data_IF_797224302583
#
_entry.id   IF_797224302583
#
_cell.length_a   1.000
_cell.length_b   1.000
_cell.length_c   1.000
_cell.angle_alpha   90.00
_cell.angle_beta   90.00
_cell.angle_gamma   90.00
#
_symmetry.space_group_name_H-M   'P 1'
#
loop_
_entity.id
_entity.type
_entity.pdbx_description
1 polymer ?
#
# COMPACT_ATOMS: atom_id res chain seq x y z
N UNK A 1 -7.77 1.64 12.72
CA UNK A 1 -7.87 2.81 13.89
C UNK A 1 -8.77 3.97 12.90
N UNK A 2 -8.04 4.39 12.11
CA UNK A 2 -7.83 5.49 10.99
C UNK A 2 -9.85 5.42 10.87
N UNK A 3 -9.60 4.22 10.08
CA UNK A 3 -11.13 3.89 9.68
C UNK A 3 -12.02 3.84 10.70
N UNK A 4 -12.14 3.81 11.46
CA UNK A 4 -13.06 3.63 13.49
C UNK A 4 -13.18 4.95 13.23
N UNK A 5 -12.09 5.72 13.17
CA UNK A 5 -12.43 7.24 13.66
C UNK A 5 -12.95 8.54 12.76
N UNK A 6 -12.43 7.88 11.15
CA UNK A 6 -13.58 8.17 10.48
C UNK A 6 -14.95 8.00 10.32
N UNK A 7 -15.70 7.20 10.74
CA UNK A 7 -16.55 6.13 11.59
C UNK A 7 -17.43 7.50 12.25
N UNK A 8 -16.72 7.34 13.41
CA UNK A 8 -16.89 8.39 14.60
C UNK A 8 -17.50 9.58 13.96
N UNK A 9 -16.56 10.45 13.74
CA UNK A 9 -16.01 11.95 13.55
C UNK A 9 -17.49 11.91 12.13
N UNK A 10 -17.23 11.25 11.06
CA UNK A 10 -18.53 11.45 10.07
C UNK A 10 -19.84 11.34 10.65
N UNK A 11 -19.78 10.03 11.75
CA UNK A 11 -21.34 9.87 12.14
C UNK A 11 -22.09 11.28 12.47
N UNK A 12 -23.48 11.38 12.05
CA UNK A 12 -24.86 12.44 12.31
C UNK A 12 -24.34 13.82 11.51
N UNK A 13 -23.07 13.74 10.22
CA UNK A 13 -23.20 14.83 9.43
C UNK A 13 -24.22 15.13 8.59
N UNK A 14 -24.61 14.69 8.11
CA UNK A 14 -26.63 14.88 7.32
C UNK A 14 -26.98 16.01 7.48
N UNK A 15 -26.25 16.59 8.67
CA UNK A 15 -27.60 18.24 9.19
C UNK A 15 -26.48 19.19 9.33
N UNK A 16 -25.11 19.35 8.84
CA UNK A 16 -23.81 20.14 8.62
C UNK A 16 -24.21 20.55 7.77
N UNK A 17 -23.50 22.10 7.26
CA UNK A 17 -23.08 22.89 6.48
C UNK A 17 -21.95 22.54 6.15
N UNK A 18 -22.27 23.00 4.88
CA UNK A 18 -20.40 22.59 4.27
C UNK A 18 -18.95 23.40 5.01
N UNK A 19 -18.87 24.63 5.61
CA UNK A 19 -17.93 24.90 6.28
C UNK A 19 -18.13 24.24 7.74
N UNK A 20 -18.82 23.63 8.39
CA UNK A 20 -18.85 22.39 9.43
C UNK A 20 -18.17 21.14 8.99
N UNK A 21 -18.68 20.77 7.91
CA UNK A 21 -17.90 19.45 6.72
C UNK A 21 -16.27 19.62 7.13
N UNK A 22 -15.80 20.44 6.09
CA UNK A 22 -14.48 21.18 5.64
C UNK A 22 -13.99 20.93 7.37
N UNK A 23 -14.10 21.65 8.44
CA UNK A 23 -13.69 21.65 9.61
C UNK A 23 -13.35 20.17 10.49
N UNK A 24 -14.84 19.47 10.32
CA UNK A 24 -14.23 17.70 10.59
C UNK A 24 -13.08 17.12 9.56
N UNK A 25 -12.89 17.39 8.62
CA UNK A 25 -11.63 17.28 8.06
C UNK A 25 -10.22 17.45 8.97
N UNK A 26 -10.62 18.15 8.92
CA UNK A 26 -9.51 19.43 10.04
C UNK A 26 -8.69 18.15 10.94
N UNK A 27 -10.52 17.84 12.28
CA UNK A 27 -10.12 17.01 13.00
C UNK A 27 -9.90 15.37 12.93
N UNK A 28 -9.94 14.94 11.61
CA UNK A 28 -9.72 14.08 11.09
C UNK A 28 -8.13 13.82 11.01
N UNK A 29 -7.70 14.53 10.70
CA UNK A 29 -5.88 14.62 10.29
C UNK A 29 -5.33 15.43 11.74
N UNK A 30 -5.80 15.84 12.60
CA UNK A 30 -5.60 15.90 13.73
C UNK A 30 -5.33 14.34 14.74
N UNK A 31 -6.58 13.97 14.79
CA UNK A 31 -6.65 12.80 15.73
C UNK A 31 -6.15 11.58 14.73
N UNK A 32 -5.63 11.96 13.59
CA UNK A 32 -4.70 10.65 12.58
C UNK A 32 -3.05 10.70 13.08
N UNK A 33 -2.58 11.93 13.52
CA UNK A 33 -1.49 12.33 14.41
C UNK A 33 -1.34 11.82 15.38
N UNK A 34 -2.18 11.09 16.16
CA UNK A 34 -2.17 9.73 17.55
C UNK A 34 -1.61 8.85 17.03
N UNK A 35 -1.82 8.58 15.48
CA UNK A 35 -0.98 6.99 15.35
C UNK A 35 0.32 7.11 15.36
N UNK A 36 1.00 7.60 14.74
CA UNK A 36 2.40 8.19 14.70
C UNK A 36 3.32 8.44 15.96
N UNK A 37 2.07 8.96 16.56
CA UNK A 37 3.25 9.43 18.46
C UNK A 37 2.77 7.87 18.96
N UNK A 38 1.85 7.43 18.99
CA UNK A 38 1.92 6.18 19.40
C UNK A 38 2.94 4.65 18.92
N UNK A 39 3.32 4.82 17.60
CA UNK A 39 4.47 4.70 17.24
C UNK A 39 5.57 4.47 17.62
N UNK A 40 5.55 5.87 17.76
CA UNK A 40 6.76 6.55 18.17
C UNK A 40 7.35 6.04 19.70
N UNK A 41 5.82 6.21 20.35
CA UNK A 41 5.63 5.65 22.03
C UNK A 41 6.53 4.20 21.93
N UNK A 42 5.64 3.27 21.26
CA UNK A 42 5.84 2.26 21.01
C UNK A 42 6.84 1.72 20.92
N UNK A 43 7.70 2.23 20.12
CA UNK A 43 9.25 2.11 19.96
C UNK A 43 10.40 2.48 20.62
N UNK A 44 9.85 3.62 21.38
CA UNK A 44 10.57 3.95 22.78
C UNK A 44 10.61 3.25 23.82
N UNK A 45 9.21 2.56 24.06
CA UNK A 45 9.20 1.68 25.14
C UNK A 45 9.56 0.53 25.00
N UNK A 46 9.68 0.05 23.90
CA UNK A 46 10.12 -1.21 23.41
C UNK A 46 11.61 -1.11 23.38
N UNK A 47 12.01 -0.29 23.32
CA UNK A 47 13.83 0.23 23.44
C UNK A 47 13.91 0.20 24.81
N UNK A 48 13.37 1.06 25.66
CA UNK A 48 13.50 1.12 27.08
C UNK A 48 13.39 -0.37 27.73
N UNK A 49 12.76 -1.08 27.69
CA UNK A 49 12.46 -2.15 28.09
C UNK A 49 12.98 -3.54 27.88
N UNK A 50 13.96 -3.11 26.78
CA UNK A 50 14.86 -3.84 26.43
C UNK A 50 16.04 -3.44 26.95
N UNK A 51 16.36 -2.49 27.05
CA UNK A 51 17.23 -1.90 27.87
C UNK A 51 17.32 -2.59 29.59
N UNK A 52 16.26 -2.32 29.89
CA UNK A 52 15.87 -2.92 31.41
C UNK A 52 16.18 -4.43 31.49
N UNK A 53 15.84 -5.38 30.76
CA UNK A 53 15.97 -6.60 30.81
C UNK A 53 17.40 -7.11 30.91
N UNK A 54 18.06 -6.29 29.55
CA UNK A 54 19.56 -6.37 29.55
C UNK A 54 20.20 -5.77 30.42
N UNK A 55 19.73 -5.13 31.35
CA UNK A 55 20.63 -4.36 32.82
C UNK A 55 20.25 -6.09 33.96
N UNK A 56 18.65 -6.04 33.90
CA UNK A 56 18.72 -7.67 34.75
C UNK A 56 19.68 -8.57 34.67
N UNK A 57 20.10 -8.64 33.02
CA UNK A 57 20.09 -10.27 33.11
C UNK A 57 22.04 -9.93 33.23
N UNK A 58 22.55 -8.75 32.97
CA UNK A 58 24.04 -8.41 33.43
C UNK A 58 24.35 -8.70 35.02
N UNK A 59 23.28 -8.24 35.33
CA UNK A 59 23.28 -8.18 37.49
C UNK A 59 23.37 -9.46 37.36
N UNK A 60 22.94 -10.70 36.60
CA UNK A 60 22.48 -12.46 37.35
C UNK A 60 23.91 -13.09 36.39
N UNK A 61 24.72 -12.42 35.86
CA UNK A 61 25.31 -13.00 34.82
C UNK A 61 26.77 -12.51 35.32
N UNK A 62 27.92 -12.90 36.51
CA UNK A 62 28.39 -12.71 36.78
C UNK A 62 29.49 -14.06 36.69
N UNK A 63 29.44 -14.99 35.88
CA UNK A 63 30.12 -16.50 35.54
C UNK A 63 29.18 -16.85 34.05
N UNK A 64 29.78 -15.98 32.99
CA UNK A 64 29.73 -17.30 31.92
C UNK A 64 30.76 -16.26 31.56
N UNK A 65 31.71 -16.91 30.54
CA UNK A 65 32.77 -16.14 29.77
C UNK A 65 32.55 -15.59 27.85
N UNK A 66 32.74 -14.70 28.42
CA UNK A 66 33.06 -13.79 26.80
C UNK A 66 33.28 -14.25 25.07
N UNK A 67 32.10 -15.02 24.59
CA UNK A 67 32.44 -15.70 23.78
C UNK A 67 31.09 -15.38 22.47
N UNK A 68 30.12 -14.46 22.98
CA UNK A 68 29.38 -13.80 21.73
C UNK A 68 28.98 -12.27 22.20
N UNK A 69 30.53 -11.79 20.85
CA UNK A 69 30.58 -10.98 20.60
C UNK A 69 29.47 -10.67 19.91
N UNK A 70 28.44 -9.62 19.81
CA UNK A 70 27.43 -9.57 18.83
C UNK A 70 28.33 -8.84 18.37
N UNK A 71 28.94 -8.98 16.96
CA UNK A 71 29.75 -8.31 15.92
C UNK A 71 28.91 -6.92 15.81
N UNK A 72 29.53 -6.06 16.39
CA UNK A 72 28.29 -4.37 15.76
C UNK A 72 29.18 -4.42 14.90
N UNK A 73 28.92 -4.48 13.55
CA UNK A 73 28.87 -3.80 12.28
C UNK A 73 28.72 -2.44 12.28
N UNK A 74 30.28 -2.28 12.78
CA UNK A 74 30.46 -0.78 12.02
C UNK A 74 29.88 -0.94 10.36
N UNK A 75 28.82 -0.67 10.60
CA UNK A 75 28.21 0.04 9.10
C UNK A 75 28.41 1.37 8.78
N UNK A 76 29.54 1.58 8.35
CA UNK A 76 30.07 2.88 8.23
C UNK A 76 28.83 3.79 7.14
N UNK A 77 28.80 5.07 7.44
CA UNK A 77 27.32 5.81 6.83
C UNK A 77 27.59 5.91 5.11
N UNK A 78 27.07 5.41 4.15
CA UNK A 78 27.39 5.21 3.23
C UNK A 78 26.68 7.11 2.53
N UNK A 79 27.24 7.85 3.27
CA UNK A 79 27.08 9.55 2.66
C UNK A 79 26.80 9.38 1.23
N UNK A 80 27.25 8.80 0.43
CA UNK A 80 26.86 9.01 -1.38
C UNK A 80 25.28 8.61 -1.64
N UNK A 81 25.19 7.20 -0.81
CA UNK A 81 23.60 6.95 -0.80
C UNK A 81 22.69 8.48 -0.19
N UNK A 82 23.02 8.47 1.25
CA UNK A 82 22.18 9.85 2.11
C UNK A 82 22.30 11.05 0.95
N UNK A 83 23.35 11.44 0.89
CA UNK A 83 23.25 12.61 -0.44
C UNK A 83 22.38 12.93 -1.51
N UNK A 84 22.81 11.73 -2.29
CA UNK A 84 21.88 11.36 -3.17
C UNK A 84 20.48 11.18 -3.04
N UNK A 85 20.04 10.08 -2.17
CA UNK A 85 18.64 10.40 -2.43
C UNK A 85 18.17 11.08 -1.95
N UNK A 86 18.49 12.19 -0.19
CA UNK A 86 18.24 13.90 0.35
C UNK A 86 17.90 14.69 -1.54
N UNK A 87 19.18 14.64 -2.24
CA UNK A 87 19.30 15.51 -3.43
C UNK A 87 17.67 15.11 -4.54
N UNK A 88 17.73 13.48 -4.58
CA UNK A 88 16.43 12.67 -5.17
C UNK A 88 14.78 13.53 -4.64
N UNK A 89 15.11 13.83 -3.37
CA UNK A 89 13.56 14.02 -2.72
C UNK A 89 13.18 15.14 -3.33
N UNK A 90 14.97 16.12 -2.66
CA UNK A 90 14.26 17.50 -3.34
C UNK A 90 13.99 17.35 -4.84
N UNK A 91 14.91 17.08 -5.40
CA UNK A 91 14.31 17.19 -6.77
C UNK A 91 12.82 16.51 -7.06
N UNK A 92 12.52 15.79 -6.79
CA UNK A 92 11.27 14.77 -6.77
C UNK A 92 9.85 15.63 -6.58
N UNK A 93 9.91 16.27 -5.05
CA UNK A 93 8.81 17.32 -4.62
C UNK A 93 9.12 18.54 -5.06
N UNK A 94 10.31 19.54 -5.67
CA UNK A 94 10.47 20.14 -6.45
C UNK A 94 9.81 20.36 -7.95
N UNK A 95 10.02 19.49 -8.61
CA UNK A 95 9.37 19.24 -10.02
C UNK A 95 7.54 18.86 -9.31
N UNK A 96 7.59 17.81 -8.40
CA UNK A 96 5.76 18.23 -8.08
C UNK A 96 5.14 19.03 -7.82
N UNK A 97 5.61 19.68 -7.13
CA UNK A 97 5.20 21.39 -6.20
C UNK A 97 5.24 22.08 -7.66
N UNK A 98 5.65 22.24 -8.98
CA UNK A 98 6.32 22.78 -9.69
C UNK A 98 5.13 22.87 -11.11
N UNK A 99 4.75 24.26 -11.67
CA UNK A 99 3.71 24.00 -12.61
C UNK A 99 4.43 23.83 -13.93
N UNK A 100 5.60 22.95 -13.94
CA UNK A 100 5.77 22.50 -15.09
C UNK A 100 5.28 21.37 -16.14
N UNK A 101 4.91 21.50 -17.07
CA UNK A 101 4.13 20.45 -17.84
C UNK A 101 4.96 19.20 -17.89
N UNK A 102 4.35 18.60 -17.74
CA UNK A 102 4.64 16.70 -17.19
C UNK A 102 5.66 16.73 -16.48
N UNK A 103 5.59 17.44 -15.28
CA UNK A 103 6.20 17.20 -13.79
C UNK A 103 6.04 15.58 -13.56
N UNK A 104 4.67 15.01 -13.31
CA UNK A 104 4.81 13.82 -12.79
C UNK A 104 5.45 12.66 -13.52
N UNK A 105 5.08 12.89 -15.15
CA UNK A 105 6.52 12.08 -16.38
C UNK A 105 7.31 12.44 -15.89
N UNK A 106 8.17 13.25 -15.27
CA UNK A 106 9.60 13.88 -15.16
C UNK A 106 9.93 12.86 -13.89
N UNK A 107 9.32 13.24 -12.94
CA UNK A 107 9.50 12.53 -11.72
C UNK A 107 9.36 10.88 -12.01
N UNK A 108 8.55 10.40 -12.50
CA UNK A 108 8.32 9.18 -12.71
C UNK A 108 9.02 8.64 -13.77
N UNK A 109 9.85 9.23 -14.70
CA UNK A 109 11.05 8.76 -15.86
C UNK A 109 12.48 8.30 -14.70
N UNK A 110 12.31 9.55 -13.97
CA UNK A 110 13.68 9.77 -12.97
C UNK A 110 13.80 8.86 -12.06
N UNK A 111 13.03 8.90 -11.23
CA UNK A 111 12.71 7.39 -10.30
C UNK A 111 12.84 6.49 -11.13
N UNK A 112 12.06 5.69 -12.44
CA UNK A 112 12.53 4.75 -12.93
C UNK A 112 13.79 4.64 -13.14
N UNK A 113 14.72 5.33 -13.94
CA UNK A 113 15.59 5.75 -13.97
C UNK A 113 17.03 4.78 -13.00
N UNK A 114 16.86 5.70 -11.87
CA UNK A 114 17.41 5.51 -10.60
C UNK A 114 17.04 3.99 -10.51
N UNK A 115 15.92 3.33 -10.29
CA UNK A 115 15.59 2.15 -9.44
C UNK A 115 16.07 1.01 -10.38
N UNK A 116 15.85 1.25 -11.90
CA UNK A 116 16.59 0.04 -12.81
C UNK A 116 18.18 0.06 -12.57
N UNK A 117 18.43 1.35 -12.38
CA UNK A 117 20.51 1.28 -12.03
C UNK A 117 20.58 0.62 -11.14
N UNK A 118 19.45 0.97 -9.46
CA UNK A 118 20.18 0.05 -8.32
C UNK A 118 19.64 -1.23 -8.88
N UNK A 119 18.47 -1.44 -8.72
CA UNK A 119 18.41 -3.01 -9.53
C UNK A 119 19.41 -3.99 -10.70
N UNK A 120 19.79 -2.89 -11.22
CA UNK A 120 21.40 -3.53 -12.39
C UNK A 120 22.21 -3.81 -11.65
N UNK A 121 22.60 -2.62 -10.72
CA UNK A 121 23.75 -2.67 -9.61
C UNK A 121 23.96 -4.00 -8.52
N UNK A 122 22.19 -4.04 -7.94
CA UNK A 122 22.31 -5.14 -7.30
C UNK A 122 22.22 -6.76 -8.03
N UNK A 123 21.60 -7.08 -9.55
CA UNK A 123 21.92 -8.17 -9.59
C UNK A 123 23.32 -8.51 -10.43
N UNK A 124 24.21 -7.55 -10.50
CA UNK A 124 25.98 -8.13 -10.43
C UNK A 124 26.02 -9.15 -9.39
N UNK A 125 25.69 -8.87 -8.53
CA UNK A 125 26.26 -9.84 -7.34
C UNK A 125 25.99 -11.48 -7.54
N UNK A 126 24.62 -11.45 -8.45
CA UNK A 126 23.96 -12.92 -8.19
C UNK A 126 24.14 -13.43 -9.20
N UNK A 127 24.14 -14.85 -9.17
CA UNK A 127 24.30 -15.59 -10.49
C UNK A 127 23.15 -15.42 -11.64
N UNK A 128 23.21 -16.26 -13.04
CA UNK A 128 22.47 -15.98 -14.13
C UNK A 128 21.38 -16.79 -13.44
N UNK A 129 21.05 -17.73 -13.03
CA UNK A 129 19.85 -18.19 -13.16
C UNK A 129 18.96 -17.56 -11.58
N UNK A 130 19.31 -16.79 -10.73
CA UNK A 130 18.80 -16.24 -9.76
C UNK A 130 18.26 -14.95 -10.85
N UNK A 131 19.30 -14.14 -11.39
CA UNK A 131 18.93 -13.03 -12.02
C UNK A 131 17.83 -13.21 -12.86
N UNK A 132 17.76 -14.00 -13.86
CA UNK A 132 16.28 -14.85 -14.25
C UNK A 132 14.90 -14.74 -13.47
N UNK A 133 15.28 -15.41 -12.50
CA UNK A 133 14.27 -16.17 -11.91
C UNK A 133 13.88 -14.34 -11.06
N UNK A 134 14.80 -13.76 -10.78
CA UNK A 134 14.46 -12.49 -10.60
C UNK A 134 13.82 -11.31 -11.60
N UNK A 135 14.10 -11.41 -12.43
CA UNK A 135 13.96 -10.61 -13.34
C UNK A 135 12.45 -10.44 -13.84
N UNK A 136 11.97 -11.95 -14.14
CA UNK A 136 10.61 -12.68 -14.58
C UNK A 136 9.65 -12.36 -13.81
N UNK A 137 9.98 -12.72 -11.80
CA UNK A 137 9.13 -12.11 -11.04
C UNK A 137 9.23 -10.96 -11.08
N UNK A 138 9.78 -9.96 -11.07
CA UNK A 138 10.10 -8.34 -11.23
C UNK A 138 9.10 -7.87 -12.18
N UNK A 139 9.02 -8.06 -13.13
CA UNK A 139 8.34 -8.14 -14.62
C UNK A 139 6.80 -8.45 -14.22
N UNK A 140 6.09 -9.77 -13.82
CA UNK A 140 4.75 -10.12 -13.38
C UNK A 140 4.54 -9.13 -12.79
N UNK A 141 5.18 -8.88 -11.46
CA UNK A 141 4.61 -7.85 -10.15
C UNK A 141 4.47 -6.04 -11.19
N UNK A 142 5.37 -5.76 -11.83
CA UNK A 142 4.98 -4.48 -12.11
C UNK A 142 4.15 -4.67 -13.46
N UNK A 143 3.71 -5.25 -14.06
CA UNK A 143 2.93 -5.26 -15.25
C UNK A 143 1.41 -5.83 -14.28
N UNK A 144 1.44 -6.12 -13.12
CA UNK A 144 0.22 -6.44 -12.44
C UNK A 144 0.21 -5.09 -11.34
N UNK A 145 0.81 -4.43 -11.07
CA UNK A 145 0.34 -3.42 -10.03
C UNK A 145 0.21 -1.93 -10.68
N UNK A 146 1.37 -2.57 -12.22
CA UNK A 146 0.96 -0.93 -13.06
C UNK A 146 -0.42 -0.69 -13.78
N UNK A 147 -0.90 -1.85 -13.90
CA UNK A 147 -2.56 -1.38 -14.42
C UNK A 147 -3.01 -0.53 -13.60
N UNK A 148 -3.72 0.27 -14.60
CA UNK A 148 -4.55 1.61 -14.76
C UNK A 148 -5.84 0.78 -13.61
N UNK A 149 -6.25 2.31 -12.49
CA UNK A 149 -7.55 1.65 -11.96
C UNK A 149 -8.54 3.00 -12.06
N UNK A 150 -9.71 3.04 -12.24
CA UNK A 150 -10.50 4.22 -12.37
C UNK A 150 -10.21 5.54 -11.35
N UNK A 151 -9.53 5.01 -10.26
CA UNK A 151 -8.74 5.78 -9.48
C UNK A 151 -10.23 6.98 -9.07
N UNK A 152 -9.81 8.83 -9.07
CA UNK A 152 -10.67 9.39 -8.47
C UNK A 152 -11.50 9.58 -8.88
N UNK A 153 -12.18 8.86 -10.74
CA UNK A 153 -12.91 9.22 -11.84
C UNK A 153 -14.16 8.31 -10.94
N UNK A 154 -13.63 7.61 -10.55
CA UNK A 154 -15.20 6.17 -10.05
C UNK A 154 -15.14 7.11 -8.44
N UNK A 155 -14.45 7.55 -7.61
CA UNK A 155 -15.10 8.26 -6.76
C UNK A 155 -15.90 9.41 -6.90
N UNK A 156 -15.77 10.33 -7.89
CA UNK A 156 -16.77 11.49 -8.07
C UNK A 156 -17.92 10.88 -8.77
N UNK A 157 -18.05 9.61 -9.42
CA UNK A 157 -18.88 9.01 -9.99
C UNK A 157 -19.59 8.58 -9.01
N UNK A 158 -19.37 7.83 -7.54
CA UNK A 158 -19.87 7.48 -6.26
C UNK A 158 -20.55 8.96 -5.92
N UNK A 159 -19.82 9.57 -5.52
CA UNK A 159 -20.44 11.15 -5.07
C UNK A 159 -21.18 11.69 -6.13
N UNK A 160 -21.19 11.81 -7.25
CA UNK A 160 -21.97 12.96 -8.04
C UNK A 160 -23.36 12.39 -8.72
N UNK A 161 -22.88 10.86 -8.62
CA UNK A 161 -24.25 10.17 -9.66
C UNK A 161 -25.10 8.86 -8.51
N UNK A 162 -23.93 8.72 -7.89
CA UNK A 162 -24.86 7.45 -6.58
C UNK A 162 -25.19 8.37 -5.48
N UNK A 163 -24.65 9.35 -5.31
CA UNK A 163 -24.96 10.14 -3.91
C UNK A 163 -24.53 9.63 -2.76
N UNK A 164 -22.91 9.06 -2.47
CA UNK A 164 -22.49 8.59 -1.56
C UNK A 164 -22.17 9.94 -0.96
N UNK A 165 -22.14 9.90 1.05
CA UNK A 165 -21.19 10.48 1.45
C UNK A 165 -20.41 10.13 2.28
N UNK A 166 -19.59 11.00 2.82
CA UNK A 166 -18.49 10.88 4.03
C UNK A 166 -18.52 9.66 4.86
N UNK A 167 -20.19 9.60 5.67
CA UNK A 167 -20.39 8.47 6.29
C UNK A 167 -20.30 6.93 5.38
N UNK A 168 -20.81 6.82 4.29
CA UNK A 168 -20.53 5.68 3.19
C UNK A 168 -19.81 5.13 3.46
N UNK A 169 -18.77 6.19 2.81
CA UNK A 169 -17.22 5.88 2.54
C UNK A 169 -16.67 5.33 3.73
N UNK A 170 -16.80 6.23 4.89
CA UNK A 170 -16.15 5.51 6.34
C UNK A 170 -16.21 4.20 6.43
N UNK A 171 -17.58 3.86 6.49
CA UNK A 171 -18.35 2.62 6.99
C UNK A 171 -17.62 1.26 5.41
N UNK A 172 -17.95 2.14 4.31
CA UNK A 172 -16.88 0.81 3.07
C UNK A 172 -15.70 0.77 3.79
N UNK A 173 -14.44 1.92 3.82
CA UNK A 173 -13.35 1.51 4.60
C UNK A 173 -13.19 0.76 5.77
N UNK A 174 -14.16 1.14 6.42
CA UNK A 174 -14.27 0.22 8.00
C UNK A 174 -13.92 -1.60 7.82
N UNK A 175 -15.04 -1.53 6.76
CA UNK A 175 -15.65 -2.79 6.17
C UNK A 175 -14.32 -3.20 5.62
N UNK A 176 -14.09 -2.72 4.79
CA UNK A 176 -12.40 -3.05 4.05
C UNK A 176 -11.34 -3.61 5.34
N UNK A 177 -11.29 -2.49 5.76
CA UNK A 177 -10.00 -2.71 7.05
C UNK A 177 -10.13 -4.21 7.55
N UNK A 178 -11.38 -4.13 7.80
CA UNK A 178 -11.69 -5.46 8.93
C UNK A 178 -11.36 -6.54 8.01
N UNK A 179 -12.09 -6.46 6.50
CA UNK A 179 -11.74 -8.02 5.79
C UNK A 179 -10.74 -8.19 4.99
N UNK A 180 -9.85 -7.00 5.19
CA UNK A 180 -8.19 -7.56 4.66
C UNK A 180 -7.63 -8.35 5.78
N UNK A 181 -8.03 -7.85 6.84
CA UNK A 181 -7.52 -8.46 8.17
C UNK A 181 -7.95 -10.11 8.30
N UNK A 182 -9.54 -10.00 8.38
CA UNK A 182 -9.50 -11.70 8.39
C UNK A 182 -9.30 -12.92 6.52
N UNK A 183 -9.28 -11.80 5.83
CA UNK A 183 -8.44 -12.46 4.34
C UNK A 183 -7.08 -12.34 4.30
N UNK A 184 -6.28 -11.98 5.55
CA UNK A 184 -4.60 -12.03 5.39
C UNK A 184 -4.98 -13.82 6.41
N UNK A 185 -5.73 -13.66 7.37
CA UNK A 185 -5.66 -15.26 7.93
C UNK A 185 -6.07 -15.95 7.31
N UNK A 186 -7.28 -16.16 6.43
CA UNK A 186 -8.34 -17.01 5.56
C UNK A 186 -7.44 -17.41 4.56
N UNK A 187 -6.72 -16.48 3.84
CA UNK A 187 -5.77 -16.74 2.55
C UNK A 187 -4.33 -17.29 3.12
N UNK A 188 -4.17 -17.72 4.28
CA UNK A 188 -2.33 -18.00 4.49
C UNK A 188 -2.03 -19.24 3.75
N UNK A 189 -3.25 -19.93 3.76
CA UNK A 189 -2.71 -21.22 3.30
C UNK A 189 -2.45 -21.45 1.64
N UNK A 190 -3.26 -20.49 1.02
CA UNK A 190 -3.43 -20.35 0.03
C UNK A 190 -1.94 -19.21 -0.80
N UNK A 191 -1.92 -18.34 0.19
CA UNK A 191 -0.35 -17.93 -0.10
C UNK A 191 1.35 -18.53 -0.16
N UNK A 192 1.26 -19.43 1.04
CA UNK A 192 2.25 -19.90 1.33
C UNK A 192 2.62 -20.86 0.19
N UNK A 193 1.18 -21.66 -0.39
CA UNK A 193 1.60 -22.66 -1.42
C UNK A 193 1.36 -22.59 -2.65
N UNK A 194 1.12 -21.05 -3.69
CA UNK A 194 1.46 -21.14 -4.28
C UNK A 194 2.19 -19.95 -4.80
N UNK A 195 2.62 -19.89 -6.35
CA UNK A 195 3.43 -19.26 -6.96
C UNK A 195 3.55 -18.29 -7.00
N UNK A 196 3.96 -16.97 -6.94
CA UNK A 196 3.19 -15.63 -6.98
C UNK A 196 2.65 -15.33 -8.06
N UNK A 197 3.54 -15.79 -9.29
CA UNK A 197 2.61 -16.24 -11.20
C UNK A 197 1.25 -16.61 -11.19
N UNK A 198 0.85 -17.46 -10.29
CA UNK A 198 -0.29 -18.41 -10.28
C UNK A 198 -0.96 -17.52 -9.19
N UNK A 199 -0.62 -16.68 -8.09
CA UNK A 199 -1.83 -16.07 -7.04
C UNK A 199 -1.81 -15.00 -8.07
N UNK A 200 -1.21 -13.59 -8.83
CA UNK A 200 -1.37 -12.82 -9.80
C UNK A 200 -2.59 -12.90 -10.96
N UNK A 201 -2.07 -14.66 -11.62
CA UNK A 201 -3.23 -14.71 -12.35
C UNK A 201 -4.92 -14.78 -12.05
N UNK A 202 -5.07 -15.59 -10.46
CA UNK A 202 -5.85 -15.79 -10.10
C UNK A 202 -6.71 -14.13 -9.51
N UNK A 203 -6.01 -13.61 -9.05
CA UNK A 203 -6.29 -12.23 -8.71
C UNK A 203 -6.57 -11.38 -9.74
N UNK A 204 -5.69 -11.66 -10.65
CA UNK A 204 -6.19 -10.62 -11.82
C UNK A 204 -7.51 -10.80 -12.26
N UNK A 205 -7.91 -12.68 -12.89
CA UNK A 205 -8.85 -12.87 -13.14
C UNK A 205 -10.33 -12.33 -12.27
N UNK A 206 -10.12 -12.91 -11.17
CA UNK A 206 -11.22 -12.68 -10.22
C UNK A 206 -11.35 -10.77 -9.44
N UNK A 207 -10.44 -10.05 -9.89
CA UNK A 207 -10.70 -8.61 -9.64
C UNK A 207 -11.06 -8.12 -10.86
N UNK A 208 -11.18 -8.51 -12.21
CA UNK A 208 -11.93 -8.51 -13.78
C UNK A 208 -13.24 -8.74 -13.45
N UNK A 209 -13.51 -9.95 -12.78
CA UNK A 209 -15.02 -10.23 -12.26
C UNK A 209 -15.68 -9.37 -11.13
N UNK A 210 -14.82 -9.42 -9.94
CA UNK A 210 -15.63 -8.23 -9.17
C UNK A 210 -16.01 -7.47 -9.52
N UNK A 211 -14.64 -6.34 -10.56
CA UNK A 211 -15.05 -4.70 -10.80
C UNK A 211 -16.39 -4.83 -11.84
N UNK A 212 -17.16 -6.23 -12.67
CA UNK A 212 -18.41 -6.15 -13.24
C UNK A 212 -19.51 -4.64 -12.69
N UNK A 213 -19.93 -5.33 -11.09
CA UNK A 213 -20.76 -4.87 -10.51
C UNK A 213 -20.67 -3.08 -10.93
N UNK A 214 -19.49 -3.07 -10.20
CA UNK A 214 -18.99 -1.44 -10.20
C UNK A 214 -19.48 -0.76 -11.81
N UNK A 215 -18.66 -1.55 -13.04
CA UNK A 215 -19.06 -0.89 -14.48
C UNK A 215 -20.77 -1.59 -14.06
N UNK A 216 -21.21 -2.27 -14.01
CA UNK A 216 -22.85 -2.08 -13.97
C UNK A 216 -23.76 -0.94 -13.81
N UNK A 217 -23.08 -0.61 -12.34
CA UNK A 217 -23.46 0.84 -11.75
C UNK A 217 -23.48 2.23 -12.15
N UNK A 218 -22.37 2.07 -13.18
CA UNK A 218 -22.19 2.98 -14.85
C UNK A 218 -23.54 3.46 -15.62
N UNK A 219 -23.39 2.13 -15.92
CA UNK A 219 -24.73 1.59 -16.58
C UNK A 219 -26.39 1.64 -16.34
N UNK A 220 -26.09 1.97 -14.99
CA UNK A 220 -27.73 2.07 -14.27
C UNK A 220 -28.25 0.66 -13.59
N UNK A 221 -27.14 -0.15 -13.56
CA UNK A 221 -27.53 -1.60 -13.17
C UNK A 221 -28.10 -1.54 -11.57
N UNK A 222 -27.63 -0.69 -10.72
CA UNK A 222 -28.43 -0.47 -9.61
C UNK A 222 -30.23 -0.38 -9.95
N UNK A 223 -30.12 0.59 -10.38
CA UNK A 223 -31.58 1.27 -10.85
C UNK A 223 -32.64 -0.27 -11.18
N UNK A 224 -31.75 -1.21 -11.91
CA UNK A 224 -32.81 -2.08 -11.78
C UNK A 224 -32.95 -3.01 -11.08
N UNK A 225 -31.59 -3.00 -10.56
CA UNK A 225 -31.82 -4.21 -9.20
C UNK A 225 -32.80 -3.61 -8.28
N UNK A 226 -32.65 -2.27 -8.10
CA UNK A 226 -33.75 -1.74 -6.82
C UNK A 226 -35.01 -1.90 -6.83
N UNK A 227 -35.21 -1.50 -9.10
CA UNK A 227 -36.67 -1.99 -9.11
C UNK A 227 -37.44 -2.96 -8.56
N UNK A 228 -37.01 -4.53 -8.69
CA UNK A 228 -37.12 -5.44 -8.93
C UNK A 228 -36.72 -6.18 -7.63
N UNK A 229 -36.12 -5.77 -6.77
CA UNK A 229 -36.10 -5.99 -5.50
C UNK A 229 -36.56 -5.01 -4.18
N UNK A 230 -37.33 -4.00 -4.55
CA UNK A 230 -38.49 -3.39 -4.04
C UNK A 230 -37.64 -2.33 -3.18
N UNK A 231 -36.08 -1.70 -3.84
CA UNK A 231 -35.03 -0.99 -2.96
C UNK A 231 -34.10 -1.63 -1.99
N UNK A 232 -34.05 -3.16 -1.70
CA UNK A 232 -32.91 -3.67 -1.41
C UNK A 232 -32.09 -3.84 -1.97
N UNK A 233 -31.36 -4.05 -3.34
CA UNK A 233 -30.24 -4.01 -3.93
C UNK A 233 -30.40 -2.50 -4.46
N UNK A 234 -30.15 -1.82 -3.75
CA UNK A 234 -29.60 -0.29 -4.32
C UNK A 234 -28.05 -0.19 -4.63
N UNK A 235 -27.67 1.32 -4.78
CA UNK A 235 -26.16 1.09 -5.44
C UNK A 235 -25.46 1.50 -3.89
N UNK A 236 -25.81 1.79 -2.72
CA UNK A 236 -25.35 1.10 -1.28
C UNK A 236 -25.08 -0.44 -1.39
N UNK A 237 -25.62 -0.87 -1.14
CA UNK A 237 -25.82 -2.31 -1.02
C UNK A 237 -24.98 -3.14 -1.72
N UNK A 238 -24.96 -2.81 -3.21
CA UNK A 238 -23.71 -3.47 -3.90
C UNK A 238 -22.47 -2.91 -3.78
N UNK A 239 -22.30 -1.46 -3.46
CA UNK A 239 -20.53 -1.12 -2.95
C UNK A 239 -20.44 -2.04 -1.21
N UNK A 240 -21.28 -2.32 -0.85
CA UNK A 240 -20.89 -2.68 0.60
C UNK A 240 -20.62 -4.53 0.21
N UNK A 241 -21.15 -4.56 -0.59
CA UNK A 241 -21.18 -6.39 -1.25
C UNK A 241 -19.63 -6.66 -2.10
N UNK A 242 -20.14 -5.36 -2.70
CA UNK A 242 -18.23 -5.48 -3.86
C UNK A 242 -17.30 -5.51 -2.88
N UNK A 243 -17.03 -4.37 -1.83
CA UNK A 243 -16.22 -3.89 -1.14
C UNK A 243 -16.06 -5.25 0.16
N UNK A 244 -17.44 -6.35 0.74
CA UNK A 244 -16.92 -6.77 0.97
C UNK A 244 -16.15 -8.49 0.56
N UNK A 245 -16.17 -8.71 -0.83
CA UNK A 245 -15.73 -9.50 -1.70
C UNK A 245 -14.13 -8.90 -2.09
N UNK A 246 -13.66 -7.94 -2.29
CA UNK A 246 -12.48 -7.67 -2.76
C UNK A 246 -11.86 -7.42 -1.66
N UNK A 247 -11.89 -7.04 -0.71
CA UNK A 247 -10.91 -6.42 0.16
C UNK A 247 -10.02 -7.76 0.83
N UNK A 248 -10.67 -8.44 1.14
CA UNK A 248 -10.16 -9.63 2.07
C UNK A 248 -8.74 -9.90 0.39
N UNK A 249 -8.97 -9.11 -0.78
CA UNK A 249 -7.75 -10.07 -1.99
C UNK A 249 -6.95 -8.80 -2.01
N UNK A 250 -6.97 -8.06 -1.12
CA UNK A 250 -6.09 -6.37 -1.39
C UNK A 250 -4.64 -6.94 -0.63
N UNK A 251 -4.33 -7.75 0.06
CA UNK A 251 -3.01 -7.99 0.77
C UNK A 251 -2.32 -9.40 0.37
N UNK A 252 -2.99 -10.02 -0.53
CA UNK A 252 -2.81 -11.67 -1.10
C UNK A 252 -1.84 -11.34 -2.33
N UNK A 253 -1.58 -10.40 -3.20
CA UNK A 253 -0.65 -10.65 -3.91
C UNK A 253 1.26 -9.74 -3.44
N UNK A 254 0.76 -8.67 -1.96
CA UNK A 254 2.09 -8.32 -1.59
C UNK A 254 2.72 -8.80 -0.10
N UNK A 255 1.96 -9.99 0.19
CA UNK A 255 2.39 -10.51 1.30
C UNK A 255 3.21 -11.86 0.96
N UNK A 256 2.68 -12.50 -0.26
CA UNK A 256 4.10 -13.36 -0.85
C UNK A 256 5.17 -12.55 -1.64
N UNK A 257 4.83 -11.39 -2.10
CA UNK A 257 5.87 -11.03 -2.88
C UNK A 257 7.06 -10.66 -1.93
N UNK A 258 6.66 -10.15 -0.70
CA UNK A 258 7.61 -9.55 0.82
C UNK A 258 8.11 -10.75 0.99
N UNK A 259 7.36 -11.55 1.21
CA UNK A 259 7.88 -12.69 1.49
C UNK A 259 9.11 -13.79 0.22
N UNK A 260 8.94 -13.56 -0.84
CA UNK A 260 9.83 -13.93 -1.78
C UNK A 260 10.83 -13.14 -1.64
N UNK A 261 10.74 -11.68 -1.68
CA UNK A 261 11.58 -10.88 -1.62
C UNK A 261 12.67 -10.83 -0.61
N UNK A 262 11.82 -11.13 0.67
CA UNK A 262 13.26 -11.49 1.45
C UNK A 262 13.76 -12.91 1.78
N UNK A 263 13.24 -13.75 1.18
CA UNK A 263 13.78 -15.58 1.20
C UNK A 263 14.74 -15.02 -0.09
N UNK A 264 15.26 -14.30 -0.93
CA UNK A 264 15.70 -14.16 -2.48
C UNK A 264 17.27 -13.64 -2.25
N UNK A 265 17.16 -12.22 -1.07
CA UNK A 265 18.05 -11.55 -0.91
C UNK A 265 18.94 -12.37 -0.45
N UNK A 266 20.53 -11.61 -0.79
CA UNK A 266 21.74 -12.40 -0.35
C UNK A 266 21.86 -11.36 1.09
N UNK A 267 22.54 -12.65 1.80
CA UNK A 267 22.36 -12.31 3.17
C UNK A 267 23.04 -11.36 3.89
N UNK A 268 24.31 -10.82 2.91
CA UNK A 268 24.96 -9.32 3.49
C UNK A 268 24.32 -8.10 2.75
N UNK A 269 23.08 -8.12 2.10
CA UNK A 269 22.17 -7.23 1.35
C UNK A 269 20.58 -7.29 1.88
N UNK A 270 20.34 -7.93 2.33
CA UNK A 270 19.02 -8.02 2.14
C UNK A 270 18.17 -6.62 2.82
N UNK A 271 18.51 -6.04 3.59
CA UNK A 271 18.15 -4.80 3.79
C UNK A 271 17.79 -3.80 2.48
N UNK A 272 19.00 -3.81 2.01
CA UNK A 272 19.22 -3.18 0.38
C UNK A 272 18.24 -3.64 -1.06
N UNK A 273 18.14 -4.84 -0.69
CA UNK A 273 17.45 -6.00 -1.51
C UNK A 273 16.13 -5.64 -1.44
N UNK A 274 15.47 -5.42 -0.10
CA UNK A 274 14.29 -5.40 0.39
C UNK A 274 13.86 -4.15 -0.40
N UNK A 275 14.92 -2.80 0.12
CA UNK A 275 14.96 -1.32 -0.27
C UNK A 275 14.38 -1.24 -1.99
N UNK A 276 15.32 -1.68 -2.66
CA UNK A 276 15.25 -1.06 -4.22
C UNK A 276 14.11 -2.34 -4.61
N UNK A 277 13.96 -3.39 -4.00
CA UNK A 277 12.37 -3.86 -4.42
C UNK A 277 10.93 -3.07 -4.22
N UNK A 278 10.91 -2.78 -2.88
CA UNK A 278 9.66 -2.29 -2.38
C UNK A 278 9.87 -0.66 -3.20
N UNK A 279 10.80 0.10 -3.49
CA UNK A 279 11.01 0.89 -4.64
C UNK A 279 10.61 0.68 -5.91
N UNK A 280 10.48 -0.18 -6.05
CA UNK A 280 9.96 -1.00 -7.76
C UNK A 280 8.86 -1.16 -7.75
N UNK A 281 8.36 -1.78 -6.84
CA UNK A 281 6.89 -1.91 -6.99
C UNK A 281 5.84 -0.54 -6.30
N UNK A 282 6.91 0.19 -5.33
CA UNK A 282 5.79 1.82 -5.43
C UNK A 282 6.31 2.39 -7.22
N UNK A 283 7.48 2.43 -7.82
CA UNK A 283 7.20 2.61 -9.55
C UNK A 283 6.10 2.24 -10.07
N UNK A 284 5.71 0.90 -9.85
CA UNK A 284 4.60 0.30 -10.67
C UNK A 284 3.30 1.24 -10.41
N UNK A 285 3.30 1.13 -9.09
CA UNK A 285 1.77 1.62 -8.93
C UNK A 285 1.93 3.73 -9.14
N UNK A 286 2.86 4.26 -9.60
CA UNK A 286 3.15 5.12 -9.67
C UNK A 286 2.91 5.65 -11.62
N UNK A 287 3.64 4.60 -12.10
CA UNK A 287 2.94 3.78 -13.67
C UNK A 287 1.15 3.81 -13.73
N UNK A 288 1.17 3.04 -12.60
CA UNK A 288 -0.53 2.94 -12.64
C UNK A 288 -1.39 4.79 -12.18
N UNK A 289 -1.05 5.16 -11.43
CA UNK A 289 -1.35 6.61 -11.23
C UNK A 289 -1.47 7.57 -12.91
N UNK A 290 -0.20 7.41 -12.92
CA UNK A 290 -0.10 8.62 -14.61
C UNK A 290 -1.10 7.69 -15.44
N UNK A 291 -1.25 6.23 -15.25
CA UNK A 291 -2.04 5.69 -16.99
C UNK A 291 -3.67 5.90 -16.31
N UNK A 292 -4.01 5.98 -14.87
CA UNK A 292 -5.29 6.10 -14.62
C UNK A 292 -5.71 8.25 -14.83
N UNK A 293 -4.49 8.44 -14.77
CA UNK A 293 -4.80 9.83 -15.14
C UNK A 293 -4.96 10.49 -16.16
N UNK A 294 -3.94 9.76 -17.61
CA UNK A 294 -4.68 9.72 -18.59
C UNK A 294 -5.65 9.00 -19.19
N UNK A 295 -5.83 8.02 -18.58
CA UNK A 295 -7.65 7.27 -18.97
C UNK A 295 -8.88 8.21 -18.50
N UNK A 296 -8.82 9.08 -16.97
CA UNK A 296 -9.87 9.81 -16.75
C UNK A 296 -9.28 11.28 -17.48
N UNK A 297 -8.57 11.39 -18.79
CA UNK A 297 -8.54 12.84 -19.35
C UNK A 297 -9.42 12.29 -20.85
N UNK A 298 -9.25 11.12 -21.29
CA UNK A 298 -9.92 10.80 -22.53
C UNK A 298 -11.16 10.63 -22.27
N UNK A 299 -12.51 9.82 -21.26
CA UNK A 299 -12.99 9.50 -20.81
C UNK A 299 -13.90 10.41 -19.90
#
# INVERSE_FOLDING_TARGET
LVALINVIIFSGTETLNEEQRVALYADVYVYALVIPLVSVLGVFLAKFLSYRTQKAATLQEQDVPASITHERNNTEINWSILLGSLAFVIFSVGIGVSNIPFSQEIVFGGSAAIILFLMKSLMRYMSASQRNTIIGTAVIIFVFRAMPSPGPGMTWFEIDKLFFDEYFFSILSLLASALTLVGIVFLRSFMAHNSIAKIVVILSLLSAFLFLPSIGMVYGFHLWTSSITGGLVDAKFIAIINTALESPLGQVAMIPLLAWIAKNAPENMKATFFAVFASFTNLALSASALGSRYLNQIF
#
